data_IF_112910391068
#
_entry.id   IF_112910391068
#
_cell.length_a   1.000
_cell.length_b   1.000
_cell.length_c   1.000
_cell.angle_alpha   90.00
_cell.angle_beta   90.00
_cell.angle_gamma   90.00
#
_symmetry.space_group_name_H-M   'P 1'
#
loop_
_entity.id
_entity.type
_entity.pdbx_description
1 polymer ?
#
# COMPACT_ATOMS: atom_id res chain seq x y z
N UNK A 1 5.12 -5.76 1.20
CA UNK A 1 4.00 -5.08 0.61
C UNK A 1 3.70 -6.20 -0.62
N UNK A 2 2.82 -6.54 -1.01
CA UNK A 2 1.60 -7.73 -1.42
C UNK A 2 1.13 -7.21 -2.54
N UNK A 3 1.23 -7.22 -4.07
CA UNK A 3 0.41 -6.88 -5.07
C UNK A 3 -0.34 -8.04 -5.62
N UNK A 4 -1.48 -7.47 -5.70
CA UNK A 4 -2.19 -9.26 -6.03
C UNK A 4 -3.31 -8.11 -7.38
N UNK A 5 -3.58 -9.00 -8.39
CA UNK A 5 -4.90 -8.72 -9.26
C UNK A 5 -5.86 -9.38 -8.70
N UNK A 6 -7.18 -8.69 -7.93
CA UNK A 6 -8.49 -9.48 -7.82
C UNK A 6 -9.49 -10.05 -9.02
N UNK A 7 -8.98 -9.76 -9.99
CA UNK A 7 -9.36 -9.91 -11.70
C UNK A 7 -10.92 -9.19 -12.16
N UNK A 8 -10.68 -7.63 -11.45
CA UNK A 8 -11.43 -6.40 -11.78
C UNK A 8 -10.90 -5.51 -12.34
N UNK A 9 -9.73 -5.85 -13.55
CA UNK A 9 -9.09 -5.06 -14.03
C UNK A 9 -8.54 -3.72 -12.82
N UNK A 10 -8.53 -4.43 -11.79
CA UNK A 10 -7.53 -3.45 -10.32
C UNK A 10 -6.62 -4.46 -9.54
N UNK A 11 -5.82 -3.15 -9.20
CA UNK A 11 -4.18 -4.04 -8.75
C UNK A 11 -4.37 -3.15 -7.01
N UNK A 12 -4.47 -4.65 -6.44
CA UNK A 12 -4.24 -4.37 -5.06
C UNK A 12 -2.46 -4.16 -4.56
N UNK A 13 -2.19 -2.79 -3.55
CA UNK A 13 -1.21 -3.04 -3.22
C UNK A 13 -1.15 -2.91 -1.22
N UNK A 14 -1.06 -3.55 -0.78
CA UNK A 14 -0.80 -4.37 0.51
C UNK A 14 0.33 -4.13 1.40
N UNK A 15 -0.02 -3.43 2.21
CA UNK A 15 1.60 -3.30 3.04
C UNK A 15 0.94 -2.53 4.80
N UNK A 16 1.92 -3.14 5.88
CA UNK A 16 2.08 -3.32 6.88
C UNK A 16 2.85 -2.05 7.19
N UNK A 17 2.69 -1.13 7.91
CA UNK A 17 3.26 0.07 8.08
C UNK A 17 3.18 0.52 9.70
N UNK A 18 3.87 1.41 10.26
CA UNK A 18 3.76 2.20 11.82
C UNK A 18 3.45 3.37 11.16
N UNK A 19 2.00 4.04 11.76
CA UNK A 19 1.51 5.61 12.15
C UNK A 19 1.35 5.61 13.58
N UNK A 20 1.78 6.74 13.92
CA UNK A 20 1.57 7.33 15.19
C UNK A 20 1.38 5.85 16.59
N UNK A 21 2.86 5.41 16.31
CA UNK A 21 3.09 3.98 17.15
C UNK A 21 2.65 3.10 17.18
N UNK A 22 1.43 3.00 16.46
CA UNK A 22 0.72 2.18 16.05
C UNK A 22 0.97 1.06 14.53
N UNK A 23 0.70 -0.23 14.63
CA UNK A 23 0.89 -0.95 13.50
C UNK A 23 -0.52 -0.62 12.83
N UNK A 24 -0.34 -0.59 11.35
CA UNK A 24 -1.44 -0.10 10.79
C UNK A 24 -0.90 -1.15 9.09
N UNK A 25 -2.19 -1.39 8.58
CA UNK A 25 -2.34 -2.38 7.31
C UNK A 25 -2.97 -1.33 6.38
N UNK A 26 -2.35 -0.76 5.28
CA UNK A 26 -2.96 -0.20 4.60
C UNK A 26 -2.88 -0.67 3.49
N UNK A 27 -4.36 -0.15 2.10
CA UNK A 27 -4.97 -0.97 1.43
C UNK A 27 -4.90 0.44 -0.20
N UNK A 28 -4.34 -0.33 -1.35
CA UNK A 28 -4.38 1.19 -2.05
C UNK A 28 -5.39 -0.15 -3.28
N UNK A 29 -6.48 0.77 -4.04
CA UNK A 29 -7.12 -0.10 -5.15
C UNK A 29 -6.39 0.91 -6.24
N UNK A 30 -6.02 0.22 -7.06
CA UNK A 30 -5.70 0.70 -8.88
C UNK A 30 -6.64 0.55 -9.48
N UNK A 31 -6.52 1.17 -10.46
CA UNK A 31 -7.63 0.83 -11.73
C UNK A 31 -6.12 0.32 -12.71
N UNK A 32 -6.46 -0.13 -13.93
CA UNK A 32 -5.44 -0.64 -14.75
C UNK A 32 -4.72 0.76 -15.04
N UNK A 33 -4.76 1.75 -14.75
CA UNK A 33 -3.93 2.66 -15.39
C UNK A 33 -2.90 3.13 -13.79
N UNK A 34 -2.79 2.36 -12.89
CA UNK A 34 -2.53 2.38 -11.56
C UNK A 34 -2.81 4.03 -11.03
N UNK A 35 -3.70 4.32 -11.30
CA UNK A 35 -4.71 5.41 -10.54
C UNK A 35 -5.20 4.96 -9.41
N UNK A 36 -4.96 5.53 -7.94
CA UNK A 36 -5.44 4.99 -6.83
C UNK A 36 -7.19 5.41 -6.87
N UNK A 37 -8.13 4.67 -6.83
CA UNK A 37 -9.35 4.45 -6.78
C UNK A 37 -9.95 4.75 -5.31
N UNK A 38 -9.39 3.81 -4.55
CA UNK A 38 -10.01 4.06 -3.02
C UNK A 38 -8.19 3.80 -2.25
N UNK A 39 -8.44 4.06 -1.14
CA UNK A 39 -7.47 3.83 0.20
C UNK A 39 -8.06 3.49 1.74
N UNK A 40 -8.00 2.22 1.86
CA UNK A 40 -8.18 1.90 3.53
C UNK A 40 -7.52 1.94 4.37
N UNK A 41 -7.49 1.98 5.74
CA UNK A 41 -6.39 2.17 6.98
C UNK A 41 -6.92 1.10 7.68
N UNK A 42 -6.46 0.63 8.21
CA UNK A 42 -7.11 -0.20 9.49
C UNK A 42 -5.98 -0.20 10.59
N UNK A 43 -6.05 -0.57 12.06
CA UNK A 43 -4.82 -1.33 12.78
C UNK A 43 -5.99 -2.46 12.93
N UNK A 44 -5.35 -2.87 14.19
CA UNK A 44 -5.61 -4.21 15.20
C UNK A 44 -5.92 -3.43 16.32
N UNK A 45 -6.75 -3.70 16.99
CA UNK A 45 -7.39 -2.66 18.18
C UNK A 45 -7.00 -3.86 19.80
N UNK A 46 -6.76 -2.98 20.21
CA UNK A 46 -6.58 -3.81 21.44
C UNK A 46 -7.32 -5.40 21.78
N UNK A 47 -8.75 -5.27 21.15
CA UNK A 47 -9.72 -6.42 21.38
C UNK A 47 -9.60 -7.31 20.40
N UNK A 48 -8.53 -7.36 19.02
CA UNK A 48 -8.14 -8.40 18.29
C UNK A 48 -8.82 -8.03 16.95
N UNK A 49 -9.63 -6.81 17.32
CA UNK A 49 -10.82 -6.72 16.06
C UNK A 49 -9.82 -5.72 15.19
N UNK A 50 -9.75 -5.58 13.81
CA UNK A 50 -9.90 -4.86 12.47
C UNK A 50 -10.28 -3.25 12.29
N UNK A 51 -10.02 -2.90 12.75
CA UNK A 51 -10.81 -1.32 13.19
C UNK A 51 -10.33 -0.10 11.81
N UNK A 52 -10.86 -0.03 10.74
CA UNK A 52 -11.07 1.36 10.20
C UNK A 52 -9.86 2.66 11.13
N UNK A 53 -9.43 2.83 10.31
CA UNK A 53 -8.27 4.54 11.01
C UNK A 53 -8.37 5.15 10.04
N UNK A 54 -9.42 6.27 11.05
CA UNK A 54 -8.29 7.56 9.67
C UNK A 54 -6.84 8.58 10.19
N UNK A 55 -6.34 8.63 8.57
CA UNK A 55 -4.85 9.34 9.26
C UNK A 55 -5.20 10.61 8.47
N UNK A 56 -3.82 11.34 8.91
CA UNK A 56 -3.93 12.80 7.99
C UNK A 56 -3.39 12.87 6.88
N UNK A 57 -4.03 14.10 6.10
CA UNK A 57 -3.03 13.78 4.45
C UNK A 57 -1.81 13.76 4.37
N UNK A 58 -1.15 14.67 5.68
CA UNK A 58 0.47 14.53 5.57
C UNK A 58 0.95 13.06 5.52
N UNK A 59 -0.15 12.24 6.54
CA UNK A 59 0.56 10.63 6.93
C UNK A 59 0.10 9.95 5.40
N UNK A 60 -0.94 9.77 4.75
CA UNK A 60 -0.85 9.63 3.52
C UNK A 60 -0.34 9.81 2.43
N UNK A 61 0.57 11.13 2.51
CA UNK A 61 1.48 11.55 1.61
C UNK A 61 3.09 10.75 1.76
N UNK A 62 3.30 10.59 2.92
CA UNK A 62 4.52 9.82 3.55
C UNK A 62 4.27 8.18 3.16
N UNK A 63 2.82 7.69 3.18
CA UNK A 63 2.44 6.49 3.29
C UNK A 63 3.33 6.58 1.37
N UNK A 64 2.23 7.33 0.77
CA UNK A 64 2.79 7.10 -0.56
C UNK A 64 3.96 6.70 -1.33
N UNK A 65 4.89 7.88 -0.62
CA UNK A 65 6.17 7.70 -1.22
C UNK A 65 6.83 6.76 -0.86
N UNK A 66 6.32 5.95 0.51
CA UNK A 66 7.21 4.91 0.86
C UNK A 66 6.72 3.85 -0.36
N UNK A 67 5.36 3.16 -0.78
CA UNK A 67 5.00 2.53 -1.87
C UNK A 67 5.41 3.00 -3.03
N UNK A 68 5.69 4.18 -3.41
CA UNK A 68 6.39 4.47 -4.32
C UNK A 68 8.14 4.30 -4.72
N UNK A 69 8.32 4.50 -3.64
CA UNK A 69 9.78 4.24 -3.33
C UNK A 69 10.11 2.06 -3.49
N UNK A 70 9.23 1.56 -2.94
CA UNK A 70 8.80 0.07 -3.20
C UNK A 70 8.91 -0.57 -4.14
N UNK A 71 8.39 -0.02 -5.19
CA UNK A 71 7.50 -0.58 -6.28
C UNK A 71 9.11 0.20 -7.81
N UNK A 72 8.89 1.13 -7.14
CA UNK A 72 10.37 1.66 -8.67
C UNK A 72 11.40 1.08 -8.03
N UNK A 73 12.13 0.96 -7.29
CA UNK A 73 13.41 -0.36 -6.32
C UNK A 73 12.46 -1.57 -7.03
N UNK A 74 11.84 -2.17 -6.99
CA UNK A 74 10.97 -3.18 -7.51
C UNK A 74 11.38 -3.07 -9.08
N UNK A 75 10.60 -2.65 -9.85
CA UNK A 75 10.78 -2.51 -10.76
C UNK A 75 12.37 -2.20 -11.51
N UNK A 76 13.59 -1.73 -11.20
CA UNK A 76 14.77 -1.75 -11.35
C UNK A 76 15.31 -2.91 -11.29
N UNK A 77 15.03 -3.60 -10.14
CA UNK A 77 15.48 -5.02 -9.89
C UNK A 77 14.93 -6.41 -10.53
N UNK A 78 13.92 -5.89 -11.24
CA UNK A 78 13.05 -6.38 -12.49
C UNK A 78 14.10 -6.77 -13.28
N UNK A 79 13.96 -5.17 -13.82
CA UNK A 79 14.70 -4.79 -15.24
C UNK A 79 16.23 -5.66 -15.26
N UNK A 80 17.03 -5.11 -14.27
CA UNK A 80 18.23 -5.52 -14.08
C UNK A 80 18.46 -7.38 -14.32
N UNK A 81 17.75 -8.14 -13.27
CA UNK A 81 17.39 -9.64 -13.70
C UNK A 81 17.32 -9.82 -15.30
N UNK A 82 16.06 -9.31 -16.13
CA UNK A 82 16.19 -9.70 -17.03
C UNK A 82 16.77 -9.34 -17.96
N UNK A 83 17.49 -7.87 -18.34
CA UNK A 83 18.30 -7.80 -18.90
C UNK A 83 19.66 -7.01 -18.57
N UNK A 84 20.09 -7.20 -17.77
CA UNK A 84 21.36 -6.92 -17.33
C UNK A 84 22.55 -8.12 -16.83
#
# INVERSE_FOLDING_TARGET
MKISNPGRNEVTVLFETTAKEEKIDVYYILDNQLTIKRSYYSNISNQKIKESVDISQAEEERLLKIVQKELEDFMKKMYQTLYG
#
